data_IF_067645814610
#
_entry.id   IF_067645814610
#
_cell.length_a   1.000
_cell.length_b   1.000
_cell.length_c   1.000
_cell.angle_alpha   90.00
_cell.angle_beta   90.00
_cell.angle_gamma   90.00
#
_symmetry.space_group_name_H-M   'P 1'
#
loop_
_entity.id
_entity.type
_entity.pdbx_description
1 polymer ?
#
# COMPACT_ATOMS: atom_id res chain seq x y z
N UNK A 1 -13.98 -9.00 5.95
CA UNK A 1 -13.13 -7.86 5.65
C UNK A 1 -13.33 -6.35 5.43
N UNK A 2 -13.89 -5.27 6.45
CA UNK A 2 -14.73 -3.97 6.43
C UNK A 2 -13.61 -3.09 5.46
N UNK A 3 -14.71 -2.45 4.36
CA UNK A 3 -13.51 -1.77 3.25
C UNK A 3 -14.87 -0.69 3.88
N UNK A 4 -13.87 0.61 3.65
CA UNK A 4 -14.12 2.03 3.96
C UNK A 4 -14.51 3.37 2.97
N UNK A 5 -15.11 4.28 2.52
CA UNK A 5 -15.13 5.29 1.59
C UNK A 5 -15.23 6.15 2.71
N UNK A 6 -14.17 7.24 2.54
CA UNK A 6 -14.30 8.60 3.57
C UNK A 6 -14.75 8.35 5.16
N UNK A 7 -14.18 7.67 5.59
CA UNK A 7 -14.00 6.61 6.91
C UNK A 7 -15.15 6.32 7.29
N UNK A 8 -16.73 5.72 6.52
CA UNK A 8 -17.31 5.57 6.65
C UNK A 8 -17.58 4.06 6.24
N UNK A 9 -18.31 2.51 7.04
CA UNK A 9 -17.86 1.26 6.42
C UNK A 9 -18.98 1.70 5.17
N UNK A 10 -18.38 1.27 3.74
CA UNK A 10 -19.04 1.31 2.85
C UNK A 10 -19.46 -0.66 2.66
N UNK A 11 -19.10 -1.42 3.03
CA UNK A 11 -19.07 -2.92 2.78
C UNK A 11 -17.98 -3.59 3.82
N UNK A 12 -18.83 -5.21 3.69
CA UNK A 12 -18.40 -6.42 4.34
C UNK A 12 -18.38 -7.46 3.63
N UNK A 13 -16.82 -7.88 3.36
CA UNK A 13 -16.99 -9.45 2.64
C UNK A 13 -15.88 -10.71 2.98
N UNK A 14 -16.37 -11.26 2.41
CA UNK A 14 -15.08 -12.59 3.12
C UNK A 14 -14.89 -13.09 1.56
N UNK A 15 -13.38 -13.55 1.34
CA UNK A 15 -13.47 -13.99 0.15
C UNK A 15 -11.89 -14.89 0.51
N UNK A 16 -11.76 -15.65 -0.55
CA UNK A 16 -10.55 -17.08 -0.34
C UNK A 16 -10.16 -16.32 -1.60
N UNK A 17 -8.19 -16.07 -1.56
CA UNK A 17 -7.56 -15.22 -2.20
C UNK A 17 -6.52 -16.78 -2.54
N UNK A 18 -6.51 -17.17 -4.04
CA UNK A 18 -4.86 -18.32 -4.21
C UNK A 18 -4.23 -17.72 -5.27
N UNK A 19 -3.03 -18.12 -4.91
CA UNK A 19 -2.22 -17.07 -5.52
C UNK A 19 -1.00 -18.45 -6.11
N UNK A 20 -0.66 -18.90 -7.46
CA UNK A 20 0.25 -19.27 -7.93
C UNK A 20 1.19 -18.25 -8.85
N UNK A 21 2.59 -18.54 -8.34
CA UNK A 21 3.47 -17.60 -8.95
C UNK A 21 4.55 -18.73 -9.31
N UNK A 22 4.80 -18.49 -10.96
CA UNK A 22 5.92 -18.91 -11.49
C UNK A 22 6.73 -18.05 -11.92
N UNK A 23 7.94 -18.06 -11.48
CA UNK A 23 9.29 -16.94 -12.24
C UNK A 23 10.11 -16.98 -11.68
N UNK A 24 11.44 -16.29 -12.22
CA UNK A 24 12.87 -16.47 -11.78
C UNK A 24 13.31 -14.83 -11.09
N UNK A 25 14.34 -15.28 -10.27
CA UNK A 25 14.70 -13.72 -9.35
C UNK A 25 16.28 -13.97 -9.61
N UNK A 26 16.69 -12.77 -9.43
CA UNK A 26 18.55 -12.68 -9.00
C UNK A 26 18.88 -11.70 -8.21
N UNK A 27 19.70 -11.84 -7.58
CA UNK A 27 20.27 -11.25 -6.39
C UNK A 27 21.64 -10.83 -6.94
N UNK A 28 22.27 -9.27 -7.09
CA UNK A 28 22.82 -8.70 -6.97
C UNK A 28 23.16 -7.54 -6.07
N UNK A 29 24.11 -8.39 -4.83
CA UNK A 29 23.87 -7.49 -3.59
C UNK A 29 23.00 -6.73 -3.09
N UNK A 30 22.82 -6.01 -3.49
CA UNK A 30 21.43 -5.62 -2.63
C UNK A 30 20.45 -4.83 -3.71
N UNK A 31 20.62 -5.15 -4.79
CA UNK A 31 19.51 -5.18 -6.23
C UNK A 31 18.73 -6.66 -5.90
N UNK A 32 17.16 -6.91 -6.29
CA UNK A 32 17.05 -8.25 -6.48
C UNK A 32 16.28 -7.62 -8.03
N UNK A 33 16.46 -8.74 -9.04
CA UNK A 33 15.41 -8.28 -10.40
C UNK A 33 14.26 -9.65 -10.46
N UNK A 34 13.61 -9.67 -10.55
CA UNK A 34 11.79 -11.04 -10.66
C UNK A 34 11.37 -10.24 -12.01
N UNK A 35 11.16 -11.66 -12.55
CA UNK A 35 10.14 -11.75 -13.85
C UNK A 35 9.57 -12.91 -13.42
N UNK A 36 8.38 -12.95 -14.09
CA UNK A 36 7.51 -14.16 -13.56
C UNK A 36 5.87 -13.87 -14.27
N UNK A 37 5.08 -15.05 -14.47
CA UNK A 37 3.75 -15.22 -14.10
C UNK A 37 2.96 -15.50 -12.84
N UNK A 38 2.27 -14.88 -12.50
CA UNK A 38 1.05 -14.99 -11.67
C UNK A 38 -0.46 -15.48 -12.08
N UNK A 39 -0.99 -16.57 -11.21
CA UNK A 39 -2.18 -17.13 -11.49
C UNK A 39 -2.84 -16.24 -9.92
N UNK A 40 -3.40 -15.92 -9.92
CA UNK A 40 -4.76 -15.46 -9.24
C UNK A 40 -6.33 -15.80 -9.48
N UNK A 41 -6.58 -16.33 -7.99
CA UNK A 41 -7.91 -16.67 -8.03
C UNK A 41 -8.71 -16.30 -6.84
N UNK A 42 -9.95 -15.38 -7.54
CA UNK A 42 -10.75 -14.27 -6.19
C UNK A 42 -11.36 -15.73 -6.11
N UNK A 43 -12.31 -16.07 -4.93
CA UNK A 43 -14.09 -15.87 -4.77
C UNK A 43 -14.19 -15.38 -3.51
N UNK A 44 -15.45 -15.07 -3.66
CA UNK A 44 -16.39 -14.21 -2.67
C UNK A 44 -17.58 -14.51 -2.09
N UNK A 45 -17.35 -14.69 -1.25
CA UNK A 45 -18.17 -15.66 -0.47
C UNK A 45 -19.33 -14.61 -0.06
N UNK A 46 -19.01 -14.03 0.84
CA UNK A 46 -20.36 -13.34 1.47
C UNK A 46 -19.97 -11.80 1.52
N UNK A 47 -20.80 -10.54 0.20
CA UNK A 47 -20.74 -9.45 0.54
C UNK A 47 -22.51 -9.02 0.81
N UNK A 48 -21.73 -8.26 1.87
CA UNK A 48 -22.68 -6.94 2.82
C UNK A 48 -22.76 -5.45 2.51
N UNK A 49 -23.16 -5.43 1.31
CA UNK A 49 -23.01 -3.82 0.79
C UNK A 49 -24.28 -3.04 0.68
N UNK A 50 -23.96 -1.82 1.50
CA UNK A 50 -25.19 -0.86 1.08
C UNK A 50 -25.73 -0.18 0.12
N UNK A 51 -24.38 -0.72 -1.17
CA UNK A 51 -24.86 -0.42 -2.58
C UNK A 51 -25.26 -1.59 -3.47
N UNK A 52 -26.47 -1.24 -4.41
CA UNK A 52 -26.68 -3.04 -5.17
C UNK A 52 -25.59 -2.88 -6.34
N UNK A 53 -24.75 -1.81 -6.90
CA UNK A 53 -24.27 -1.51 -7.74
C UNK A 53 -23.16 -1.90 -7.66
N UNK A 54 -22.33 -2.10 -6.04
CA UNK A 54 -21.36 -2.34 -5.57
C UNK A 54 -20.88 -3.94 -5.63
N UNK A 55 -22.14 -4.73 -5.73
CA UNK A 55 -21.87 -6.05 -6.27
C UNK A 55 -21.56 -6.61 -7.36
N UNK A 56 -21.38 -5.41 -8.96
CA UNK A 56 -20.66 -5.84 -9.88
C UNK A 56 -19.16 -5.62 -9.65
N UNK A 57 -17.84 -4.90 -8.79
CA UNK A 57 -16.94 -4.91 -8.72
C UNK A 57 -16.49 -6.43 -7.81
N UNK A 58 -17.44 -7.29 -7.45
CA UNK A 58 -17.18 -8.69 -6.70
C UNK A 58 -17.08 -9.68 -7.44
N UNK A 59 -17.24 -9.78 -8.71
CA UNK A 59 -17.16 -10.93 -9.34
C UNK A 59 -16.20 -11.83 -8.92
N UNK A 60 -16.52 -12.89 -8.80
CA UNK A 60 -15.25 -14.07 -8.86
C UNK A 60 -14.67 -14.13 -10.31
N UNK A 61 -13.03 -13.98 -10.42
CA UNK A 61 -11.70 -13.82 -10.95
C UNK A 61 -11.11 -14.64 -11.10
N UNK A 62 -10.20 -15.25 -11.94
CA UNK A 62 -9.19 -15.97 -12.49
C UNK A 62 -8.71 -14.54 -13.27
N UNK A 63 -7.43 -13.95 -12.57
CA UNK A 63 -6.61 -13.45 -13.36
C UNK A 63 -4.64 -13.96 -13.78
N UNK A 64 -4.83 -13.69 -15.04
CA UNK A 64 -3.39 -14.28 -15.27
C UNK A 64 -2.50 -12.63 -14.84
N UNK A 65 -1.62 -12.49 -14.61
CA UNK A 65 -0.26 -11.39 -14.99
C UNK A 65 1.30 -11.89 -14.98
N UNK A 66 1.63 -11.16 -16.11
CA UNK A 66 2.94 -10.82 -16.38
C UNK A 66 3.56 -9.72 -15.10
N UNK A 67 4.43 -10.33 -14.49
CA UNK A 67 5.54 -9.46 -13.95
C UNK A 67 6.95 -9.55 -14.39
N UNK A 68 7.55 -8.14 -13.87
CA UNK A 68 8.68 -7.61 -13.94
C UNK A 68 9.09 -7.19 -12.36
N UNK A 69 9.74 -7.20 -11.95
CA UNK A 69 10.02 -6.50 -10.50
C UNK A 69 11.86 -5.68 -10.11
N UNK A 70 12.28 -4.71 -9.46
CA UNK A 70 12.98 -4.76 -9.56
C UNK A 70 13.27 -3.95 -8.15
N UNK A 71 13.72 -4.52 -6.73
CA UNK A 71 13.72 -4.35 -5.45
C UNK A 71 15.73 -3.81 -5.40
N UNK A 72 15.84 -2.66 -4.55
CA UNK A 72 17.22 -2.47 -3.86
C UNK A 72 16.49 -2.01 -2.41
N UNK A 73 17.48 -2.63 -2.00
CA UNK A 73 17.31 -1.81 -0.24
C UNK A 73 19.05 -2.03 0.11
N UNK A 74 19.23 -1.03 1.14
CA UNK A 74 20.60 -1.09 1.68
C UNK A 74 20.26 -0.05 2.96
N UNK A 75 18.95 -0.25 3.89
CA UNK A 75 18.83 -0.33 5.22
C UNK A 75 19.35 -0.69 5.68
N UNK A 76 19.93 -0.24 6.43
CA UNK A 76 20.84 -0.31 7.98
C UNK A 76 20.09 -1.63 8.84
N UNK A 77 19.50 -1.30 9.07
CA UNK A 77 18.13 -2.54 9.98
C UNK A 77 16.98 -2.39 9.57
N UNK A 78 16.25 -3.41 10.06
CA UNK A 78 14.72 -3.08 9.59
C UNK A 78 13.43 -2.66 10.13
N UNK A 79 13.92 -2.55 11.58
CA UNK A 79 12.80 -2.05 12.32
C UNK A 79 12.78 -0.64 12.70
N UNK A 80 14.05 -0.05 12.69
CA UNK A 80 14.11 1.13 13.28
C UNK A 80 15.46 1.93 12.11
N UNK A 81 15.17 1.97 10.94
CA UNK A 81 16.17 2.01 10.46
C UNK A 81 17.25 3.47 10.48
N UNK A 82 18.55 4.10 10.59
CA UNK A 82 18.87 4.96 10.85
C UNK A 82 19.79 5.93 9.90
N UNK A 83 19.75 4.96 8.51
CA UNK A 83 20.72 4.36 7.85
C UNK A 83 20.46 4.23 6.52
N UNK A 84 20.65 4.79 5.03
CA UNK A 84 20.21 3.93 4.07
C UNK A 84 18.96 4.15 3.02
N UNK A 85 18.59 4.20 1.91
CA UNK A 85 17.42 3.67 1.64
C UNK A 85 16.71 2.14 0.77
N UNK A 86 15.82 2.58 0.82
CA UNK A 86 14.90 1.20 -0.13
C UNK A 86 14.17 1.68 -1.23
N UNK A 87 14.07 1.15 -2.34
CA UNK A 87 12.92 1.43 -3.57
C UNK A 87 12.74 0.02 -4.18
N UNK A 88 11.72 0.33 -4.80
CA UNK A 88 10.67 -1.24 -5.15
C UNK A 88 10.01 -0.55 -6.41
N UNK A 89 9.86 -1.24 -7.83
CA UNK A 89 9.21 -0.61 -8.56
C UNK A 89 9.42 -2.07 -9.34
N UNK A 90 7.25 -2.23 -9.82
CA UNK A 90 7.02 -3.46 -10.33
C UNK A 90 6.28 -2.64 -11.39
N UNK A 91 6.23 -3.79 -12.71
CA UNK A 91 4.75 -3.72 -13.46
C UNK A 91 4.16 -5.30 -13.55
N UNK A 92 3.21 -4.86 -13.81
CA UNK A 92 2.09 -6.18 -14.13
C UNK A 92 1.15 -5.97 -15.24
N UNK A 93 0.97 -6.92 -15.94
CA UNK A 93 0.18 -7.04 -17.38
C UNK A 93 -0.60 -8.35 -16.52
N UNK A 94 -2.16 -7.53 -16.25
CA UNK A 94 -3.38 -8.74 -15.96
C UNK A 94 -3.86 -9.24 -17.05
N UNK A 95 -4.29 -10.17 -17.17
CA UNK A 95 -5.43 -10.55 -18.59
C UNK A 95 -6.19 -11.85 -17.61
N UNK A 96 -7.21 -11.87 -18.26
CA UNK A 96 -8.35 -13.47 -18.54
C UNK A 96 -8.15 -14.65 -19.01
N UNK A 97 -7.39 -14.66 -20.31
CA UNK A 97 -7.10 -15.34 -21.19
C UNK A 97 -6.50 -15.46 -21.67
N UNK A 98 -4.53 -14.73 -21.07
CA UNK A 98 -3.20 -14.21 -21.53
C UNK A 98 -2.97 -13.53 -22.32
N UNK A 99 -4.03 -13.11 -23.18
CA UNK A 99 -3.73 -11.63 -24.12
C UNK A 99 -4.91 -10.84 -23.89
N UNK A 100 -5.61 -10.67 -23.25
CA UNK A 100 -6.82 -9.16 -22.99
C UNK A 100 -7.72 -9.76 -21.63
N UNK A 101 -8.61 -8.67 -21.58
CA UNK A 101 -9.28 -8.74 -19.97
C UNK A 101 -10.65 -8.20 -20.54
N UNK A 102 -11.57 -9.23 -20.54
CA UNK A 102 -12.88 -9.22 -20.72
C UNK A 102 -13.36 -8.44 -22.08
N UNK A 103 -12.48 -9.24 -22.95
CA UNK A 103 -11.95 -9.04 -24.53
C UNK A 103 -12.15 -7.31 -24.43
N UNK A 104 -11.38 -7.08 -23.96
CA UNK A 104 -10.33 -5.29 -24.17
C UNK A 104 -8.87 -5.56 -23.84
N UNK A 105 -8.24 -4.34 -23.89
CA UNK A 105 -6.72 -4.30 -23.71
C UNK A 105 -6.31 -4.86 -22.29
N UNK A 106 -5.72 -5.43 -22.10
CA UNK A 106 -5.07 -5.66 -20.61
C UNK A 106 -5.17 -4.67 -19.81
N UNK A 107 -4.72 -4.83 -18.55
CA UNK A 107 -4.81 -3.96 -17.53
C UNK A 107 -3.35 -3.82 -17.21
N UNK A 108 -2.90 -2.88 -17.41
CA UNK A 108 -1.51 -2.43 -16.69
C UNK A 108 -1.49 -1.36 -15.31
N UNK A 109 -0.56 -2.30 -14.54
CA UNK A 109 -0.71 -2.01 -13.21
C UNK A 109 0.84 -1.70 -13.12
N UNK A 110 1.19 -0.22 -12.89
CA UNK A 110 2.53 0.47 -12.45
C UNK A 110 2.96 0.36 -10.64
N UNK A 111 3.61 0.13 -10.11
CA UNK A 111 4.16 0.49 -8.63
C UNK A 111 5.71 1.09 -8.76
N UNK A 112 5.50 2.02 -7.79
CA UNK A 112 7.31 2.27 -7.42
C UNK A 112 6.69 2.86 -6.24
N UNK A 113 7.82 2.76 -5.13
CA UNK A 113 8.21 2.95 -3.47
C UNK A 113 9.39 3.00 -3.49
N UNK A 114 9.60 4.51 -2.79
CA UNK A 114 10.67 4.35 -2.14
C UNK A 114 10.56 5.13 -1.06
N UNK A 115 11.82 5.01 -0.16
CA UNK A 115 12.18 5.24 1.76
C UNK A 115 13.40 5.40 1.38
N UNK A 116 13.77 6.58 2.17
CA UNK A 116 15.36 7.08 2.57
C UNK A 116 15.47 7.22 3.85
N UNK A 117 16.45 7.02 4.50
CA UNK A 117 16.77 6.75 6.27
C UNK A 117 17.84 7.86 6.10
N UNK A 118 17.77 9.26 6.97
CA UNK A 118 18.58 10.50 7.47
C UNK A 118 19.17 10.56 8.84
N UNK A 119 19.80 10.16 9.43
CA UNK A 119 20.12 10.53 10.26
C UNK A 119 21.16 11.73 10.99
N UNK A 120 20.44 13.40 10.94
CA UNK A 120 21.58 14.37 11.02
C UNK A 120 22.35 14.01 12.35
N UNK A 121 21.48 13.52 13.55
CA UNK A 121 22.12 13.08 14.80
C UNK A 121 21.97 12.03 15.35
N UNK A 122 22.39 11.21 16.43
CA UNK A 122 22.70 9.87 16.58
C UNK A 122 21.01 9.51 17.61
N UNK A 123 20.52 10.23 17.59
CA UNK A 123 19.37 10.30 17.86
C UNK A 123 18.10 10.74 17.25
N UNK A 124 18.18 11.01 16.39
CA UNK A 124 16.92 11.80 15.45
C UNK A 124 17.36 11.65 14.17
N UNK A 125 16.37 10.64 13.43
CA UNK A 125 16.15 10.19 12.28
C UNK A 125 15.03 10.90 11.00
N UNK A 126 15.40 11.29 10.29
CA UNK A 126 14.31 11.49 9.18
C UNK A 126 14.17 10.93 8.47
N UNK A 127 12.66 9.73 7.53
CA UNK A 127 12.66 8.96 7.04
C UNK A 127 11.59 9.36 5.95
N UNK A 128 12.10 10.26 4.97
CA UNK A 128 10.52 10.64 3.61
C UNK A 128 10.94 9.66 2.97
N UNK A 129 9.49 9.42 2.20
CA UNK A 129 8.94 8.22 1.92
C UNK A 129 7.90 8.10 0.56
N UNK A 130 8.20 8.09 -0.62
CA UNK A 130 7.13 7.99 -1.67
C UNK A 130 6.69 6.84 -2.34
N UNK A 131 5.41 6.77 -2.65
CA UNK A 131 4.63 5.82 -3.43
C UNK A 131 3.86 6.60 -4.56
N UNK A 132 3.72 5.26 -5.75
CA UNK A 132 3.23 5.75 -6.78
C UNK A 132 2.51 4.59 -8.10
N UNK A 133 1.33 4.63 -7.57
CA UNK A 133 0.47 3.14 -8.29
C UNK A 133 -0.38 3.77 -9.34
N UNK A 134 -0.62 3.71 -10.41
CA UNK A 134 -1.16 3.56 -11.59
C UNK A 134 -1.29 2.44 -12.63
N UNK A 135 -3.06 2.27 -12.58
CA UNK A 135 -3.90 1.52 -13.53
C UNK A 135 -4.08 1.78 -14.37
N UNK A 136 -3.96 1.24 -15.91
CA UNK A 136 -4.67 1.58 -17.01
C UNK A 136 -4.54 0.68 -17.74
N UNK A 137 -5.78 0.47 -18.98
CA UNK A 137 -6.28 -0.42 -19.74
C UNK A 137 -7.96 -0.34 -20.15
N UNK A 138 -8.58 -1.21 -19.70
CA UNK A 138 -10.28 -1.13 -19.78
C UNK A 138 -10.89 -0.28 -19.37
N UNK A 139 -11.03 0.24 -18.11
CA UNK A 139 -10.83 1.38 -17.39
C UNK A 139 -11.99 0.67 -16.15
N UNK A 140 -12.43 -0.76 -16.21
CA UNK A 140 -13.53 -1.53 -15.43
C UNK A 140 -12.00 -2.35 -14.65
N UNK A 141 -11.65 -2.08 -13.13
CA UNK A 141 -10.81 -2.60 -12.78
C UNK A 141 -11.51 -3.61 -11.87
N UNK A 142 -10.99 -4.70 -11.49
CA UNK A 142 -11.50 -5.72 -10.66
C UNK A 142 -10.79 -5.38 -9.12
N UNK A 143 -11.87 -5.27 -8.21
CA UNK A 143 -11.75 -4.73 -6.88
C UNK A 143 -10.26 -5.36 -6.44
N UNK A 144 -9.53 -6.89 -6.90
CA UNK A 144 -8.24 -7.51 -6.85
C UNK A 144 -7.05 -6.21 -7.11
N UNK A 145 -7.62 -5.80 -8.08
CA UNK A 145 -6.35 -4.91 -8.60
C UNK A 145 -6.37 -3.48 -8.46
N UNK A 146 -7.94 -2.74 -7.90
CA UNK A 146 -8.16 -1.61 -7.49
C UNK A 146 -7.13 -1.06 -6.66
N UNK A 147 -6.60 0.39 -6.52
CA UNK A 147 -5.91 0.57 -5.12
C UNK A 147 -6.62 0.94 -3.76
N UNK A 148 -5.78 0.77 -2.99
CA UNK A 148 -6.13 0.67 -2.04
C UNK A 148 -5.31 1.42 -1.07
N UNK A 149 -5.74 1.86 0.15
CA UNK A 149 -5.14 3.09 0.84
C UNK A 149 -5.57 2.55 2.52
N UNK A 150 -4.64 3.12 3.52
CA UNK A 150 -5.06 2.87 4.84
C UNK A 150 -4.27 1.36 5.36
N UNK A 151 -4.26 1.78 6.79
CA UNK A 151 -3.48 1.00 8.02
C UNK A 151 -2.29 0.73 7.87
N UNK A 152 -1.29 0.32 9.07
CA UNK A 152 0.00 0.30 9.10
C UNK A 152 1.32 0.15 8.26
N UNK A 153 0.41 -1.47 7.90
CA UNK A 153 1.37 -2.47 7.16
C UNK A 153 1.07 -2.80 5.99
N UNK A 154 2.11 -2.70 4.82
CA UNK A 154 1.29 -3.00 3.60
C UNK A 154 1.16 -4.04 3.18
N UNK A 155 -0.41 -4.14 2.46
CA UNK A 155 -0.43 -5.42 2.20
C UNK A 155 -1.11 -6.49 3.01
N UNK A 156 -1.90 -5.64 4.45
CA UNK A 156 -2.20 -6.55 5.06
C UNK A 156 -3.48 -7.07 5.08
N UNK A 157 -4.35 -6.05 4.25
CA UNK A 157 -5.82 -6.73 3.87
C UNK A 157 -5.74 -7.23 2.33
N UNK A 158 -5.05 -6.43 1.50
CA UNK A 158 -4.74 -6.94 0.45
C UNK A 158 -3.40 -6.63 -0.06
N UNK A 159 -3.07 -7.00 -1.01
CA UNK A 159 -1.25 -7.07 -1.76
C UNK A 159 -1.29 -5.37 -2.25
N UNK A 160 -2.33 -5.14 -3.04
CA UNK A 160 -2.20 -3.52 -3.09
C UNK A 160 -2.18 -2.49 -2.25
N UNK A 161 -2.60 -3.10 -1.22
CA UNK A 161 -2.86 -2.01 0.03
C UNK A 161 -1.73 -1.14 0.70
N UNK A 162 -1.59 0.20 0.16
CA UNK A 162 -0.88 1.28 0.60
C UNK A 162 -0.98 1.69 2.10
N UNK A 163 0.06 1.60 3.21
CA UNK A 163 -0.25 2.44 4.69
C UNK A 163 -0.47 3.95 3.97
N UNK A 164 -1.03 4.42 4.71
CA UNK A 164 -1.37 5.88 5.08
C UNK A 164 -1.69 6.40 6.46
N UNK A 165 -1.02 6.99 7.03
CA UNK A 165 -1.34 8.02 8.47
C UNK A 165 -2.44 8.48 8.61
N UNK A 166 -3.42 8.09 9.25
CA UNK A 166 -4.60 8.50 9.57
C UNK A 166 -5.77 7.70 9.12
N UNK A 167 -5.49 6.74 8.36
CA UNK A 167 -6.38 5.87 7.90
C UNK A 167 -6.21 4.71 8.55
N UNK A 168 -6.56 4.03 9.26
CA UNK A 168 -6.56 3.12 9.89
C UNK A 168 -7.09 1.93 9.73
N UNK A 169 -7.56 1.57 8.31
CA UNK A 169 -8.85 0.85 7.98
C UNK A 169 -8.31 0.29 6.32
N UNK A 170 -8.58 -0.35 5.80
CA UNK A 170 -8.88 -0.46 3.98
C UNK A 170 -10.28 0.44 3.82
N UNK A 171 -9.03 1.30 2.66
CA UNK A 171 -10.19 2.46 2.05
C UNK A 171 -9.76 1.93 0.51
N UNK A 172 -10.82 2.32 -0.55
CA UNK A 172 -10.69 2.09 -2.03
C UNK A 172 -10.12 3.56 -2.41
N UNK A 173 -9.48 3.09 -3.54
CA UNK A 173 -8.74 4.30 -3.99
C UNK A 173 -8.62 4.51 -5.39
N UNK A 174 -8.59 5.40 -6.28
CA UNK A 174 -9.20 5.43 -7.62
C UNK A 174 -7.80 4.65 -8.40
N UNK A 175 -8.08 4.86 -9.67
CA UNK A 175 -6.59 4.20 -10.80
C UNK A 175 -5.26 4.78 -10.23
N UNK A 176 -5.09 6.34 -10.33
CA UNK A 176 -3.76 6.49 -9.95
C UNK A 176 -3.58 7.34 -8.52
N UNK A 177 -2.91 6.91 -7.99
CA UNK A 177 -2.22 7.38 -6.59
C UNK A 177 -0.85 7.70 -6.07
N UNK A 178 -0.67 8.75 -5.81
CA UNK A 178 0.60 8.93 -5.49
C UNK A 178 0.70 9.41 -3.91
N UNK A 179 1.64 9.37 -2.86
CA UNK A 179 1.80 9.31 -1.85
C UNK A 179 2.95 9.32 -1.33
N UNK A 180 3.10 10.79 -0.49
CA UNK A 180 4.10 11.14 0.06
C UNK A 180 4.32 11.01 1.38
N UNK A 181 5.28 11.09 2.36
CA UNK A 181 5.38 10.40 3.71
C UNK A 181 6.79 11.15 4.09
N UNK A 182 6.73 11.72 5.35
CA UNK A 182 7.63 12.10 6.20
C UNK A 182 7.55 11.52 7.94
N UNK A 183 8.49 10.75 8.32
CA UNK A 183 8.67 10.30 9.33
C UNK A 183 9.50 11.00 10.02
N UNK A 184 9.51 11.75 11.54
CA UNK A 184 10.38 11.98 12.22
C UNK A 184 10.08 11.42 13.66
N UNK A 185 11.47 10.97 13.50
CA UNK A 185 11.59 9.90 14.37
C UNK A 185 13.37 10.35 15.61
N UNK A 186 12.49 10.48 17.06
CA UNK A 186 13.45 11.02 17.80
C UNK A 186 13.71 9.75 19.09
N UNK A 187 14.91 9.56 19.28
CA UNK A 187 15.44 8.02 20.19
C UNK A 187 15.39 8.85 21.91
N UNK A 188 14.95 8.80 22.31
CA UNK A 188 14.65 9.12 23.79
C UNK A 188 15.50 8.14 24.90
N UNK A 189 15.45 6.76 24.93
CA UNK A 189 16.10 6.15 25.98
C UNK A 189 17.15 4.77 24.74
N UNK A 190 17.45 4.40 24.95
CA UNK A 190 18.34 2.98 24.51
C UNK A 190 17.48 1.91 23.20
N UNK A 191 16.20 2.08 24.14
CA UNK A 191 15.50 1.10 22.80
C UNK A 191 14.03 1.69 22.75
N UNK A 192 13.59 3.30 23.43
CA UNK A 192 12.50 3.68 22.52
C UNK A 192 12.63 5.01 21.94
N UNK A 193 11.67 5.08 21.15
CA UNK A 193 11.92 6.38 20.08
C UNK A 193 9.95 6.90 20.13
N UNK A 194 9.99 8.42 19.77
CA UNK A 194 8.91 8.59 20.01
C UNK A 194 9.14 9.63 18.38
N UNK A 195 8.02 9.33 17.42
CA UNK A 195 7.90 9.49 16.28
C UNK A 195 6.53 10.67 15.67
N UNK A 196 6.95 11.30 15.10
CA UNK A 196 6.06 12.37 14.44
C UNK A 196 5.99 12.00 12.89
N UNK A 197 4.73 11.21 12.51
CA UNK A 197 4.43 11.18 11.19
C UNK A 197 3.26 11.85 10.14
N UNK A 198 3.55 12.15 9.08
CA UNK A 198 2.58 12.97 7.95
C UNK A 198 2.49 12.65 6.87
N UNK A 199 1.60 12.27 6.23
CA UNK A 199 1.48 11.39 4.77
C UNK A 199 0.67 12.61 4.08
N UNK A 200 0.84 12.73 2.77
CA UNK A 200 -0.20 13.87 1.86
C UNK A 200 0.06 13.01 0.23
N UNK A 201 -0.91 12.64 0.18
CA UNK A 201 -1.43 11.52 -1.00
C UNK A 201 -2.60 12.77 -2.12
N UNK A 202 -2.84 12.33 -3.45
CA UNK A 202 -3.80 12.87 -4.14
C UNK A 202 -4.07 10.84 -5.08
N UNK A 203 -5.26 11.24 -5.41
CA UNK A 203 -5.90 10.08 -6.32
C UNK A 203 -6.86 10.33 -6.98
N UNK A 204 -6.66 9.40 -8.19
CA UNK A 204 -7.45 10.00 -9.59
C UNK A 204 -8.25 9.48 -10.57
N UNK A 205 -8.88 9.23 -11.48
CA UNK A 205 -9.14 7.93 -12.45
C UNK A 205 -8.42 7.80 -13.35
N UNK A 206 -7.40 8.98 -13.86
CA UNK A 206 -6.76 8.62 -14.69
C UNK A 206 -5.28 9.16 -14.16
N UNK A 207 -3.83 8.68 -14.43
CA UNK A 207 -2.60 9.67 -14.24
C UNK A 207 -2.36 10.91 -14.66
N UNK A 208 -2.62 11.66 -15.93
CA UNK A 208 -2.81 12.82 -16.28
C UNK A 208 -3.41 13.85 -15.52
N UNK A 209 -4.83 13.46 -14.94
CA UNK A 209 -5.66 14.40 -14.29
C UNK A 209 -4.99 14.26 -12.29
N UNK A 210 -3.68 13.36 -12.32
CA UNK A 210 -3.77 13.08 -10.78
C UNK A 210 -2.61 15.21 -10.35
N UNK A 211 -2.35 15.79 -11.10
CA UNK A 211 -1.62 17.07 -11.08
C UNK A 211 -2.87 18.32 -11.46
N UNK A 212 -3.96 17.62 -11.95
CA UNK A 212 -5.31 18.73 -11.75
C UNK A 212 -6.20 18.44 -10.63
N UNK A 213 -6.61 19.82 -9.81
CA UNK A 213 -7.18 19.62 -8.54
C UNK A 213 -8.44 19.67 -9.01
N UNK A 214 -9.22 19.68 -9.61
CA UNK A 214 -10.64 19.50 -10.15
C UNK A 214 -10.93 18.29 -10.25
N UNK A 215 -10.06 17.18 -10.95
CA UNK A 215 -10.13 15.87 -11.28
C UNK A 215 -9.60 14.82 -10.16
N UNK A 216 -8.94 15.25 -9.14
CA UNK A 216 -7.97 14.69 -8.10
C UNK A 216 -8.73 14.92 -6.60
N UNK A 217 -8.32 13.89 -6.14
CA UNK A 217 -9.42 14.09 -4.38
C UNK A 217 -7.84 14.07 -3.96
N UNK A 218 -7.39 14.93 -3.30
CA UNK A 218 -6.75 14.87 -1.51
C UNK A 218 -6.88 14.27 -0.68
N UNK A 219 -5.61 13.84 -0.12
CA UNK A 219 -5.92 13.01 0.92
C UNK A 219 -4.18 13.72 2.27
N UNK A 220 -5.05 13.81 3.30
CA UNK A 220 -3.82 14.54 4.45
C UNK A 220 -4.01 13.46 5.68
N UNK A 221 -2.59 13.23 6.45
CA UNK A 221 -2.72 12.74 7.82
C UNK A 221 -1.47 12.69 8.25
N UNK A 222 -1.92 13.00 9.79
CA UNK A 222 -1.02 13.16 10.67
C UNK A 222 -0.64 12.43 11.89
N UNK A 223 0.50 11.60 12.39
CA UNK A 223 0.32 11.11 13.90
C UNK A 223 1.30 10.80 14.47
N UNK A 224 1.30 10.39 16.03
CA UNK A 224 2.39 10.91 16.40
C UNK A 224 2.31 8.97 17.15
N UNK A 225 3.60 8.80 17.26
CA UNK A 225 3.52 7.48 17.47
C UNK A 225 5.16 7.43 18.67
N UNK A 226 4.73 6.35 19.67
CA UNK A 226 5.78 5.72 20.45
C UNK A 226 6.28 4.38 20.13
N UNK A 227 7.54 3.92 19.98
CA UNK A 227 7.96 2.70 19.40
C UNK A 227 8.61 2.03 20.67
N UNK A 228 8.64 0.93 21.19
CA UNK A 228 9.87 0.39 22.17
C UNK A 228 10.29 -1.13 21.15
N UNK A 229 11.69 -0.92 20.76
CA UNK A 229 12.26 -2.00 19.91
C UNK A 229 13.05 -3.16 21.22
N UNK A 230 12.07 -4.20 21.42
CA UNK A 230 11.91 -5.55 22.22
C UNK A 230 12.82 -6.18 21.79
N UNK A 231 13.29 -7.04 22.35
CA UNK A 231 14.10 -8.63 21.71
C UNK A 231 13.06 -9.21 20.58
N UNK A 232 11.88 -9.15 21.48
CA UNK A 232 10.60 -10.35 20.41
C UNK A 232 10.31 -8.85 18.95
N UNK A 233 10.71 -8.29 18.86
CA UNK A 233 10.48 -7.48 17.68
C UNK A 233 9.93 -6.12 18.37
N UNK A 234 9.65 -4.57 17.96
CA UNK A 234 9.33 -3.77 18.05
C UNK A 234 7.83 -3.83 18.66
N UNK A 235 7.20 -2.72 19.56
CA UNK A 235 6.29 -2.68 19.88
C UNK A 235 5.94 -1.35 19.61
N UNK A 236 4.70 -0.90 18.86
CA UNK A 236 4.06 0.53 18.34
C UNK A 236 2.76 1.01 18.99
N UNK A 237 2.58 1.91 19.39
CA UNK A 237 1.24 2.87 19.64
C UNK A 237 1.45 4.06 19.02
N UNK A 238 0.54 4.46 18.41
CA UNK A 238 0.81 5.58 17.20
C UNK A 238 -1.43 5.97 17.47
N UNK A 239 -1.48 7.45 17.74
CA UNK A 239 -2.43 8.46 17.49
C UNK A 239 -2.40 9.08 16.27
N UNK A 240 -3.20 8.75 15.38
CA UNK A 240 -3.34 9.41 14.34
C UNK A 240 -4.74 10.25 13.71
N UNK A 241 -4.58 11.12 12.83
CA UNK A 241 -6.06 11.76 12.18
C UNK A 241 -5.97 12.02 10.68
N UNK A 242 -7.01 12.08 10.10
CA UNK A 242 -6.60 12.25 8.86
C UNK A 242 -7.72 12.88 7.82
N UNK A 243 -7.88 13.88 6.95
CA UNK A 243 -8.70 14.72 6.16
C UNK A 243 -9.78 13.92 5.89
N UNK A 244 -9.43 12.63 5.16
CA UNK A 244 -10.55 11.25 4.96
C UNK A 244 -11.67 10.96 6.03
N UNK A 245 -10.97 10.43 6.61
CA UNK A 245 -11.79 9.88 8.13
C UNK A 245 -12.23 10.75 8.86
N UNK A 246 -11.73 12.09 9.35
CA UNK A 246 -11.87 13.56 10.23
C UNK A 246 -12.36 12.50 11.85
N UNK A 247 -11.45 11.82 11.71
CA UNK A 247 -11.49 11.37 13.30
C UNK A 247 -9.77 11.10 13.87
N UNK A 248 -9.76 10.85 15.08
CA UNK A 248 -8.76 10.66 15.51
C UNK A 248 -9.16 8.95 15.72
N UNK A 249 -7.42 8.65 15.36
CA UNK A 249 -7.73 6.98 15.38
C UNK A 249 -6.60 6.54 16.10
N UNK A 250 -6.25 5.08 16.73
CA UNK A 250 -5.10 4.56 16.71
C UNK A 250 -4.60 3.27 16.52
N UNK A 251 -3.38 3.09 16.58
CA UNK A 251 -3.27 1.75 16.05
C UNK A 251 -1.72 1.04 17.12
N UNK A 252 -2.23 -0.38 17.50
CA UNK A 252 -1.16 -0.81 18.63
C UNK A 252 -0.40 -2.31 18.06
N UNK A 253 0.82 -2.47 17.95
CA UNK A 253 1.43 -3.29 16.80
C UNK A 253 2.34 -3.81 18.17
N UNK A 254 2.78 -5.56 17.25
CA UNK A 254 3.59 -6.11 18.52
C UNK A 254 4.33 -7.07 16.97
N UNK A 255 5.82 -6.98 16.84
CA UNK A 255 6.27 -7.78 16.32
C UNK A 255 7.09 -7.48 14.80
N UNK A 256 7.82 -7.85 14.24
CA UNK A 256 8.72 -7.70 13.06
C UNK A 256 7.18 -7.97 12.21
N UNK A 257 7.50 -6.94 10.60
CA UNK A 257 6.64 -7.38 9.61
C UNK A 257 7.86 -7.84 8.49
N UNK A 258 6.90 -9.03 7.86
CA UNK A 258 8.19 -9.80 6.73
C UNK A 258 7.72 -9.56 5.93
#
# INVERSE_FOLDING_TARGET
MNIYNEGKRALDLTFTHQLVRMGAAKDWNNIQVSLGIDFDYYHYHDLLSLDPLASALFENSSLFSYFAGLVFNNLNERSAPTKGMSWAVSYHLYTDNFFQYKDNNPISVFDARWQGCFSPSSKFTVTPSFYGRVLSGSGNYPFAIINMVGGTIPGRYMPQQIPFTGINRAELSQAALLIAGLNLRQRILKNQYISVMGSYGRNSGKFHQILDSSESADMAGVGIGYMYKSFLGPVEIQLNWSNQTKKVGWYAGFGFVF
#
